data_IF_855113269391
#
_entry.id   IF_855113269391
#
_cell.length_a   1.000
_cell.length_b   1.000
_cell.length_c   1.000
_cell.angle_alpha   90.00
_cell.angle_beta   90.00
_cell.angle_gamma   90.00
#
_symmetry.space_group_name_H-M   'P 1'
#
loop_
_entity.id
_entity.type
_entity.pdbx_description
1 polymer ?
#
# COMPACT_ATOMS: atom_id res chain seq x y z
N UNK A 1 18.06 13.31 -13.91
CA UNK A 1 17.11 12.30 -14.09
C UNK A 1 17.93 10.93 -13.95
N UNK A 2 17.44 9.87 -13.38
CA UNK A 2 17.76 8.34 -13.23
C UNK A 2 16.80 7.60 -13.67
N UNK A 3 16.89 7.91 -15.32
CA UNK A 3 15.68 7.29 -16.10
C UNK A 3 15.32 5.76 -15.80
N UNK A 4 13.91 5.50 -15.97
CA UNK A 4 13.47 4.16 -16.31
C UNK A 4 13.62 3.65 -14.66
N UNK A 5 13.52 4.56 -13.51
CA UNK A 5 13.26 3.16 -12.25
C UNK A 5 12.01 4.72 -11.28
N UNK A 6 11.41 4.15 -10.75
CA UNK A 6 11.00 4.89 -9.39
C UNK A 6 11.37 4.26 -7.92
N UNK A 7 11.71 5.13 -7.34
CA UNK A 7 12.78 5.96 -5.92
C UNK A 7 13.98 6.10 -6.85
N UNK A 8 14.52 6.52 -6.28
CA UNK A 8 16.30 7.21 -6.49
C UNK A 8 16.14 7.57 -8.20
N UNK A 9 14.90 8.64 -8.65
CA UNK A 9 14.90 8.82 -9.70
C UNK A 9 15.58 10.44 -10.43
N UNK A 10 16.09 10.99 -9.15
CA UNK A 10 17.07 12.50 -8.63
C UNK A 10 19.02 11.92 -8.56
N UNK A 11 19.52 12.43 -9.98
CA UNK A 11 20.85 12.21 -9.30
C UNK A 11 21.59 13.56 -9.03
N UNK A 12 22.89 12.98 -8.29
CA UNK A 12 23.52 14.51 -7.61
C UNK A 12 23.25 15.59 -7.14
N UNK A 13 21.99 15.03 -5.91
CA UNK A 13 20.88 15.94 -4.83
C UNK A 13 20.77 15.42 -3.86
N UNK A 14 20.99 15.69 -2.57
CA UNK A 14 21.13 15.56 -1.05
C UNK A 14 19.67 15.61 -0.98
N UNK A 15 18.75 14.93 -0.69
CA UNK A 15 17.19 14.79 -0.78
C UNK A 15 17.04 14.08 0.43
N UNK A 16 15.57 14.39 1.29
CA UNK A 16 15.18 12.95 1.71
C UNK A 16 14.04 12.24 1.22
N UNK A 17 14.42 10.88 1.06
CA UNK A 17 14.03 9.79 0.59
C UNK A 17 12.57 9.72 1.23
N UNK A 18 12.70 8.98 2.39
CA UNK A 18 11.82 8.20 3.33
C UNK A 18 11.85 8.74 4.54
N UNK A 19 10.85 9.27 4.94
CA UNK A 19 10.72 8.94 6.76
C UNK A 19 9.55 8.49 7.13
N UNK A 20 9.26 7.15 7.26
CA UNK A 20 8.48 6.07 7.59
C UNK A 20 8.48 6.92 9.14
N UNK A 21 6.90 6.71 9.77
CA UNK A 21 6.72 6.53 10.92
C UNK A 21 5.34 5.94 10.88
N UNK A 22 5.27 4.86 11.91
CA UNK A 22 3.92 3.73 11.86
C UNK A 22 3.43 3.62 13.50
N UNK A 23 2.56 3.26 13.59
CA UNK A 23 1.86 2.60 14.49
C UNK A 23 1.68 1.34 14.72
N UNK A 24 1.97 0.41 15.05
CA UNK A 24 1.22 -0.59 15.39
C UNK A 24 1.21 -2.08 16.18
N UNK A 25 -0.27 -2.67 16.45
CA UNK A 25 -0.39 -3.32 17.45
C UNK A 25 -1.05 -4.67 16.50
N UNK A 26 0.06 -5.67 16.67
CA UNK A 26 0.17 -6.75 16.48
C UNK A 26 -1.26 -8.02 17.10
N UNK A 27 -1.35 -8.76 15.74
CA UNK A 27 -2.19 -9.72 16.70
C UNK A 27 -1.89 -10.90 17.53
N UNK A 28 -1.97 -11.03 18.10
CA UNK A 28 -1.76 -12.68 18.88
C UNK A 28 -2.26 -14.12 18.25
N UNK A 29 -1.31 -14.23 17.07
CA UNK A 29 -1.76 -15.46 16.18
C UNK A 29 -1.49 -17.03 16.66
N UNK A 30 -0.96 -16.86 17.95
CA UNK A 30 -0.91 -18.58 18.78
C UNK A 30 -1.83 -18.33 19.59
N UNK A 31 -2.74 -17.07 19.74
CA UNK A 31 -4.24 -17.48 20.67
C UNK A 31 -5.27 -18.60 20.11
N UNK A 32 -5.83 -19.21 21.68
CA UNK A 32 -6.96 -19.78 21.03
C UNK A 32 -8.21 -18.82 21.32
N UNK A 33 -7.78 -17.42 21.63
CA UNK A 33 -8.90 -16.50 22.18
C UNK A 33 -8.39 -15.50 20.41
N UNK A 34 -9.80 -14.46 20.26
CA UNK A 34 -9.97 -13.76 19.19
C UNK A 34 -9.13 -12.49 20.00
N UNK A 35 -8.29 -12.00 18.83
CA UNK A 35 -7.21 -11.15 19.05
C UNK A 35 -7.16 -9.84 17.87
N UNK A 36 -7.17 -8.52 18.56
CA UNK A 36 -7.71 -7.53 17.61
C UNK A 36 -6.10 -6.27 17.38
N UNK A 37 -5.96 -6.04 16.20
CA UNK A 37 -4.58 -5.39 16.18
C UNK A 37 -5.23 -4.04 14.91
N UNK A 38 -3.78 -3.56 14.77
CA UNK A 38 -4.14 -2.97 13.50
C UNK A 38 -2.78 -2.07 13.51
N UNK A 39 -2.30 -1.23 11.75
CA UNK A 39 -1.19 -0.62 11.85
C UNK A 39 -1.71 0.76 11.19
N UNK A 40 -1.80 1.63 11.27
CA UNK A 40 -1.42 3.13 10.65
C UNK A 40 0.24 3.66 10.26
N UNK A 41 0.30 3.67 9.13
CA UNK A 41 1.45 3.98 8.52
C UNK A 41 2.00 5.74 7.64
N UNK A 42 2.78 5.96 7.62
CA UNK A 42 2.65 7.71 7.32
C UNK A 42 3.99 7.65 6.97
N UNK A 43 4.08 8.37 5.43
CA UNK A 43 5.83 8.45 4.55
C UNK A 43 5.67 9.77 4.28
N UNK A 44 6.59 10.71 4.42
CA UNK A 44 7.19 11.84 4.02
C UNK A 44 8.32 11.62 3.27
N UNK A 45 8.68 12.33 2.03
CA UNK A 45 9.69 12.36 1.49
C UNK A 45 9.52 12.57 -0.25
N UNK A 46 10.48 12.10 -0.99
CA UNK A 46 10.48 12.13 -2.37
C UNK A 46 9.61 11.26 -2.85
N UNK A 47 9.78 9.69 -2.35
CA UNK A 47 8.98 8.82 -2.40
C UNK A 47 7.95 8.53 -1.93
N UNK A 48 7.17 9.62 -1.50
CA UNK A 48 5.66 9.62 -1.48
C UNK A 48 4.95 9.85 -2.30
N UNK A 49 5.39 10.30 -3.10
CA UNK A 49 4.74 10.51 -4.52
C UNK A 49 4.46 9.52 -5.24
N UNK A 50 5.64 8.69 -5.15
CA UNK A 50 5.21 7.34 -6.00
C UNK A 50 4.18 5.98 -5.19
N UNK A 51 4.17 6.24 -3.35
CA UNK A 51 3.72 5.39 -3.04
C UNK A 51 2.17 6.07 -2.59
N UNK A 52 1.71 7.32 -2.97
CA UNK A 52 0.01 7.27 -3.24
C UNK A 52 -0.31 6.59 -3.88
N UNK A 53 -1.73 6.55 -3.64
CA UNK A 53 -2.55 5.47 -4.03
C UNK A 53 -3.63 6.41 -4.58
N UNK A 54 -3.71 5.97 -6.09
CA UNK A 54 -4.57 6.80 -7.56
C UNK A 54 -5.96 6.53 -7.57
N UNK A 55 -5.75 4.96 -7.20
CA UNK A 55 -7.22 4.46 -7.29
C UNK A 55 -7.46 4.49 -9.31
N UNK A 56 -8.79 4.53 -9.51
CA UNK A 56 -9.48 3.84 -10.56
C UNK A 56 -9.08 5.14 -11.67
N UNK A 57 -9.05 6.12 -11.26
CA UNK A 57 -9.28 7.26 -12.01
C UNK A 57 -8.45 8.65 -11.01
N UNK A 58 -7.61 9.47 -11.56
CA UNK A 58 -6.86 10.85 -11.27
C UNK A 58 -7.50 11.49 -11.37
N UNK A 59 -8.38 11.59 -13.01
CA UNK A 59 -9.19 12.92 -13.29
C UNK A 59 -10.53 12.16 -13.62
N UNK A 60 -10.70 13.25 -13.59
CA UNK A 60 -12.74 12.74 -13.97
C UNK A 60 -12.68 13.34 -16.00
N UNK A 61 -13.07 12.30 -16.72
CA UNK A 61 -13.00 12.30 -18.29
C UNK A 61 -13.43 13.42 -18.96
N UNK A 62 -15.05 13.80 -17.69
CA UNK A 62 -15.72 14.79 -18.31
C UNK A 62 -15.35 16.57 -18.24
N UNK A 63 -14.64 16.65 -16.91
CA UNK A 63 -14.43 18.39 -16.63
C UNK A 63 -12.26 18.43 -16.80
N UNK A 64 -11.49 16.96 -16.69
CA UNK A 64 -10.37 16.94 -16.92
C UNK A 64 -9.85 17.61 -15.42
N UNK A 65 -10.59 17.93 -14.43
CA UNK A 65 -10.43 18.00 -13.00
C UNK A 65 -9.80 17.01 -12.11
N UNK A 66 -9.01 16.98 -11.40
CA UNK A 66 -8.24 15.53 -10.32
C UNK A 66 -9.87 15.32 -9.62
N UNK A 67 -9.85 13.79 -10.01
CA UNK A 67 -11.13 13.05 -9.06
C UNK A 67 -10.91 13.27 -7.99
N UNK A 68 -11.59 12.95 -7.27
CA UNK A 68 -11.81 12.74 -5.50
C UNK A 68 -11.67 10.78 -5.57
N UNK A 69 -12.16 10.43 -6.63
CA UNK A 69 -12.81 9.08 -6.92
C UNK A 69 -10.93 8.07 -6.76
N UNK A 70 -11.06 6.90 -5.64
CA UNK A 70 -9.80 6.34 -6.23
C UNK A 70 -8.29 7.24 -4.92
N UNK A 71 -8.66 8.92 -5.02
CA UNK A 71 -7.94 9.24 -3.44
C UNK A 71 -7.87 8.91 -2.70
N UNK A 72 -7.09 7.96 -2.04
CA UNK A 72 -7.01 7.86 -0.48
C UNK A 72 -5.79 8.83 0.51
N UNK A 73 -4.58 9.85 -0.10
CA UNK A 73 -4.11 10.42 0.41
C UNK A 73 -3.28 11.50 -0.85
N UNK A 74 -3.91 11.43 -1.62
CA UNK A 74 -3.14 12.34 -2.80
C UNK A 74 -3.53 14.03 -2.28
N UNK A 75 -4.20 14.17 -1.87
CA UNK A 75 -4.71 15.72 -1.39
C UNK A 75 -4.11 16.08 0.04
N UNK A 76 -3.58 15.39 0.45
CA UNK A 76 -3.40 15.62 2.15
C UNK A 76 -2.31 16.68 2.53
N UNK A 77 -1.48 16.55 0.96
CA UNK A 77 0.06 17.97 1.33
C UNK A 77 -0.28 18.44 0.13
N UNK A 78 0.47 19.88 -0.32
CA UNK A 78 1.50 19.85 -1.96
C UNK A 78 0.99 20.00 -2.82
N UNK A 79 0.46 20.47 -3.73
CA UNK A 79 0.35 20.22 -4.82
C UNK A 79 1.53 20.46 -6.07
N UNK A 80 1.32 19.48 -7.34
CA UNK A 80 1.82 19.31 -8.22
C UNK A 80 3.37 19.77 -8.79
N UNK A 81 3.95 20.37 -7.89
CA UNK A 81 5.47 21.28 -8.25
C UNK A 81 6.48 20.71 -7.10
N UNK A 82 5.74 19.34 -6.56
CA UNK A 82 7.03 18.97 -5.27
C UNK A 82 7.81 18.02 -5.62
N UNK A 83 8.91 18.23 -4.72
CA UNK A 83 9.74 16.94 -4.68
C UNK A 83 9.46 16.46 -3.37
N UNK A 84 9.11 16.86 -2.29
CA UNK A 84 8.30 16.43 -1.24
C UNK A 84 7.15 15.65 -1.22
N UNK A 85 6.29 15.04 -0.60
CA UNK A 85 5.03 14.54 -0.10
C UNK A 85 4.92 13.37 0.85
N UNK A 86 3.39 13.29 0.87
CA UNK A 86 3.11 12.52 2.04
C UNK A 86 2.04 11.44 1.39
N UNK A 87 2.50 10.79 1.94
CA UNK A 87 1.96 9.30 1.80
C UNK A 87 1.21 8.65 2.89
N UNK A 88 -0.15 8.03 2.82
CA UNK A 88 -0.58 7.00 3.93
C UNK A 88 -0.54 5.27 3.45
N UNK A 89 0.42 5.02 3.58
CA UNK A 89 0.69 3.33 2.70
C UNK A 89 0.16 2.84 3.45
N UNK A 90 -0.17 2.93 4.86
CA UNK A 90 -1.28 1.77 5.63
C UNK A 90 -2.22 2.10 6.53
N UNK A 91 -3.75 1.66 6.55
CA UNK A 91 -4.60 1.63 7.43
C UNK A 91 -5.17 0.96 7.99
N UNK A 92 -5.19 -0.15 8.25
CA UNK A 92 -6.05 -1.04 8.68
C UNK A 92 -5.88 -1.88 9.81
N UNK A 93 -7.17 -2.43 10.12
CA UNK A 93 -7.38 -2.96 11.27
C UNK A 93 -7.48 -4.68 11.15
N UNK A 94 -6.72 -5.25 11.97
CA UNK A 94 -6.55 -7.16 11.87
C UNK A 94 -7.27 -7.78 13.20
N UNK A 95 -7.58 -8.75 12.84
CA UNK A 95 -8.34 -9.64 14.01
C UNK A 95 -7.90 -11.29 13.39
N UNK A 96 -7.82 -11.73 14.59
CA UNK A 96 -7.01 -12.64 14.50
C UNK A 96 -8.22 -13.71 15.23
N UNK A 97 -9.06 -14.53 14.34
CA UNK A 97 -10.11 -15.49 14.38
C UNK A 97 -9.64 -17.19 15.15
N UNK A 98 -9.97 -17.83 16.17
CA UNK A 98 -9.04 -18.89 16.20
C UNK A 98 -10.10 -20.28 15.72
N UNK A 99 -10.10 -20.12 14.42
CA UNK A 99 -10.64 -21.30 13.65
C UNK A 99 -9.56 -22.25 12.98
N UNK A 100 -9.52 -23.42 13.32
CA UNK A 100 -8.66 -24.57 12.77
C UNK A 100 -7.74 -23.79 13.31
N UNK A 101 -6.22 -23.31 12.24
CA UNK A 101 -4.73 -23.28 13.00
C UNK A 101 -5.01 -21.39 13.21
N UNK A 102 -5.90 -20.89 13.07
CA UNK A 102 -6.17 -19.30 13.08
C UNK A 102 -6.39 -18.84 11.52
N UNK A 103 -7.35 -17.82 11.82
CA UNK A 103 -7.65 -17.02 10.41
C UNK A 103 -7.32 -15.87 11.08
N UNK A 104 -6.61 -15.05 9.96
CA UNK A 104 -6.24 -13.25 10.32
C UNK A 104 -6.95 -12.89 9.21
N UNK A 105 -7.80 -11.64 9.56
CA UNK A 105 -8.92 -10.61 8.75
C UNK A 105 -7.92 -9.64 8.79
N UNK A 106 -7.63 -8.65 7.55
CA UNK A 106 -6.96 -7.62 7.59
C UNK A 106 -7.97 -6.72 6.82
N UNK A 107 -8.42 -5.74 7.17
CA UNK A 107 -9.47 -4.96 6.71
C UNK A 107 -8.95 -3.04 6.70
N UNK A 108 -8.89 -2.76 6.10
CA UNK A 108 -8.30 -1.12 5.42
C UNK A 108 -7.82 -1.14 4.50
N UNK A 109 -6.89 -0.65 4.25
CA UNK A 109 -5.93 0.31 3.14
C UNK A 109 -4.37 -0.60 3.94
N UNK A 110 -3.66 -1.74 2.87
CA UNK A 110 -2.92 -2.05 3.11
C UNK A 110 -1.63 -2.33 2.17
N UNK A 111 -0.06 -2.50 2.36
CA UNK A 111 0.38 -2.93 0.92
C UNK A 111 0.33 -4.27 0.44
N UNK A 112 0.58 -4.51 -0.59
CA UNK A 112 0.08 -5.46 -1.53
C UNK A 112 1.07 -6.91 -0.58
N UNK A 113 0.31 -8.00 -1.17
CA UNK A 113 0.87 -9.52 -0.22
C UNK A 113 1.52 -9.83 -1.82
N UNK A 114 1.26 -9.14 -2.89
CA UNK A 114 2.16 -9.97 -4.29
C UNK A 114 3.50 -9.25 -4.02
N UNK A 115 3.97 -10.08 -4.96
CA UNK A 115 5.82 -9.55 -5.23
C UNK A 115 6.54 -10.10 -4.35
N UNK A 116 7.99 -9.68 -4.18
CA UNK A 116 8.95 -9.75 -3.21
C UNK A 116 9.72 -8.76 -2.66
N UNK A 117 9.27 -7.37 -3.67
CA UNK A 117 9.65 -6.10 -2.98
C UNK A 117 8.96 -5.34 -2.25
N UNK A 118 9.43 -4.65 -1.74
CA UNK A 118 8.30 -3.98 -0.50
C UNK A 118 8.37 -2.40 -0.76
N UNK A 119 7.32 -1.30 -0.60
CA UNK A 119 7.76 0.03 -0.41
C UNK A 119 9.00 0.69 0.48
N UNK A 120 8.57 0.36 1.85
CA UNK A 120 9.74 0.51 2.98
C UNK A 120 11.31 0.40 2.36
N UNK A 121 12.08 1.01 2.23
CA UNK A 121 13.77 0.97 1.25
C UNK A 121 13.98 -0.62 2.58
N UNK A 122 13.93 -0.07 3.76
CA UNK A 122 14.71 -0.81 4.53
C UNK A 122 14.21 -2.59 4.25
N UNK A 123 13.32 -2.65 4.17
CA UNK A 123 12.49 -4.36 3.62
C UNK A 123 13.44 -4.69 2.41
N UNK A 124 14.28 -3.93 1.36
CA UNK A 124 14.89 -4.45 0.43
C UNK A 124 16.07 -4.59 -0.02
N UNK A 125 16.64 -5.40 -0.63
CA UNK A 125 18.37 -5.53 -1.12
C UNK A 125 18.65 -4.28 -1.72
N UNK A 126 17.85 -3.79 -2.66
CA UNK A 126 18.42 -2.40 -3.47
C UNK A 126 17.37 -0.95 -2.55
N UNK A 127 17.58 -0.14 -2.81
CA UNK A 127 17.21 0.81 -2.78
C UNK A 127 16.17 1.06 -4.19
N UNK A 128 16.54 0.99 -5.50
CA UNK A 128 15.65 1.15 -6.50
C UNK A 128 14.86 -0.14 -6.48
N UNK A 129 13.80 0.00 -7.17
CA UNK A 129 12.50 -0.88 -7.36
C UNK A 129 12.66 -2.24 -9.03
N UNK A 130 12.59 -2.70 -8.91
CA UNK A 130 12.47 -3.80 -10.04
C UNK A 130 11.37 -3.28 -11.15
N UNK A 131 11.26 -3.48 -11.81
CA UNK A 131 10.38 -3.03 -13.08
C UNK A 131 8.89 -3.56 -12.90
N UNK A 132 9.26 -5.10 -11.91
CA UNK A 132 7.54 -5.75 -11.69
C UNK A 132 7.03 -4.94 -10.74
N UNK A 133 7.71 -4.45 -9.64
CA UNK A 133 6.86 -3.54 -8.86
C UNK A 133 6.61 -2.34 -9.60
N UNK A 134 7.54 -1.66 -10.52
CA UNK A 134 6.98 -0.09 -10.46
C UNK A 134 5.76 -0.45 -11.77
N UNK A 135 5.77 -1.51 -12.54
CA UNK A 135 4.90 -1.85 -13.46
C UNK A 135 3.99 -2.86 -13.49
N UNK A 136 4.14 -3.99 -12.82
CA UNK A 136 3.16 -4.92 -12.76
C UNK A 136 2.63 -5.06 -11.54
N UNK A 137 2.62 -4.72 -10.73
CA UNK A 137 2.18 -5.31 -9.38
C UNK A 137 1.86 -3.54 -8.55
N UNK A 138 0.38 -3.53 -7.83
CA UNK A 138 -0.20 -2.47 -7.24
C UNK A 138 0.95 -2.54 -5.81
N UNK A 139 1.21 -1.79 -5.45
CA UNK A 139 1.94 -0.98 -3.78
C UNK A 139 1.12 -1.71 -2.83
N UNK A 140 -0.36 -1.13 -3.14
CA UNK A 140 -1.08 -1.14 -1.95
C UNK A 140 -2.58 -1.53 -2.56
N UNK A 141 -3.10 -2.55 -1.45
CA UNK A 141 -4.75 -2.16 -1.36
C UNK A 141 -5.48 -1.62 -0.85
N UNK A 142 -6.73 -1.77 -1.12
CA UNK A 142 -8.32 -0.97 -0.08
C UNK A 142 -9.15 -2.32 -0.08
N UNK A 143 -9.65 -2.81 1.48
CA UNK A 143 -10.78 -3.81 1.39
C UNK A 143 -10.31 -5.02 2.29
N UNK A 144 -10.06 -6.35 2.42
CA UNK A 144 -10.07 -7.59 3.05
C UNK A 144 -8.71 -8.11 2.80
N UNK A 145 -8.19 -8.48 3.85
CA UNK A 145 -7.28 -9.61 3.11
C UNK A 145 -7.31 -11.08 4.16
N UNK A 146 -7.76 -11.94 3.67
CA UNK A 146 -7.80 -13.86 4.98
C UNK A 146 -6.66 -13.87 4.57
N UNK A 147 -6.06 -14.17 5.90
CA UNK A 147 -4.58 -15.20 5.64
C UNK A 147 -4.94 -16.62 6.34
N UNK A 148 -4.81 -17.51 5.84
CA UNK A 148 -4.88 -18.24 6.81
C UNK A 148 -3.54 -19.88 6.66
N UNK A 149 -2.98 -20.41 7.91
CA UNK A 149 -1.99 -21.18 8.00
C UNK A 149 -2.49 -22.46 7.93
N UNK A 150 -2.40 -23.48 6.34
CA UNK A 150 -2.53 -24.44 6.79
C UNK A 150 -1.88 -25.53 7.07
N UNK A 151 -0.47 -25.07 7.34
CA UNK A 151 0.17 -26.35 8.41
C UNK A 151 1.28 -25.55 8.43
N UNK A 152 2.63 -25.87 8.97
CA UNK A 152 3.97 -25.08 8.84
C UNK A 152 4.54 -24.29 7.39
N UNK A 153 4.24 -25.59 6.48
CA UNK A 153 4.70 -25.02 4.79
C UNK A 153 3.78 -24.41 4.20
N UNK A 154 2.58 -24.50 4.37
CA UNK A 154 1.40 -24.07 3.27
C UNK A 154 0.67 -22.81 4.19
N UNK A 155 0.35 -21.73 3.81
CA UNK A 155 0.06 -20.29 4.95
C UNK A 155 -1.21 -20.30 2.91
N UNK A 156 -2.40 -19.92 2.76
CA UNK A 156 -3.57 -19.71 2.00
C UNK A 156 -3.56 -18.08 2.12
N UNK A 157 -3.43 -17.14 1.12
CA UNK A 157 -3.68 -15.96 1.24
C UNK A 157 -5.13 -15.43 -0.08
N UNK A 158 -6.44 -15.24 1.01
CA UNK A 158 -7.47 -14.63 -0.14
C UNK A 158 -7.67 -12.98 0.49
N UNK A 159 -8.18 -12.34 -0.96
CA UNK A 159 -8.55 -10.65 -0.67
C UNK A 159 -9.79 -11.04 -1.64
N UNK A 160 -10.89 -9.76 -0.95
CA UNK A 160 -11.34 -9.09 -1.75
C UNK A 160 -11.29 -7.58 -1.56
N UNK A 161 -10.59 -6.71 -2.92
CA UNK A 161 -10.24 -5.27 -3.20
C UNK A 161 -10.93 -4.61 -3.78
N UNK A 162 -11.45 -3.43 -3.54
CA UNK A 162 -11.77 -2.73 -4.49
C UNK A 162 -10.98 -1.82 -5.00
N UNK A 163 -11.09 -0.78 -6.47
CA UNK A 163 -10.02 -0.28 -6.98
C UNK A 163 -9.81 -1.86 -8.10
N UNK A 164 -8.12 -0.60 -8.88
CA UNK A 164 -7.81 -1.64 -9.81
C UNK A 164 -7.22 -2.12 -9.24
N UNK A 165 -6.60 -3.28 -9.83
CA UNK A 165 -5.66 -4.40 -9.33
C UNK A 165 -4.45 -4.31 -10.29
N UNK A 166 -4.50 -3.80 -11.85
CA UNK A 166 -3.34 -3.77 -12.39
C UNK A 166 -2.22 -2.88 -12.27
N UNK A 167 -1.21 -3.34 -11.85
CA UNK A 167 0.38 -3.03 -12.04
C UNK A 167 0.32 -1.41 -11.12
N UNK A 168 1.41 -0.93 -10.63
CA UNK A 168 1.71 0.34 -10.49
C UNK A 168 1.11 0.66 -9.08
N UNK A 169 0.38 2.06 -9.20
CA UNK A 169 -0.15 2.83 -8.73
C UNK A 169 -1.64 2.75 -8.30
N UNK A 170 -2.31 1.49 -8.88
CA UNK A 170 -3.54 1.68 -9.34
C UNK A 170 -4.37 0.73 -8.48
N UNK A 171 -3.54 0.19 -7.35
CA UNK A 171 -4.55 -0.43 -6.38
C UNK A 171 -4.94 0.29 -5.17
N UNK A 172 -5.52 1.57 -5.44
CA UNK A 172 -5.81 2.56 -4.63
C UNK A 172 -7.46 2.27 -4.35
N UNK A 173 -7.96 3.21 -3.29
CA UNK A 173 -8.99 3.22 -2.82
C UNK A 173 -9.86 3.71 -3.97
N UNK A 174 -11.35 3.15 -4.21
CA UNK A 174 -12.75 3.50 -4.33
C UNK A 174 -13.77 4.04 -3.92
N UNK A 175 -13.55 5.12 -3.46
CA UNK A 175 -14.64 5.92 -2.63
C UNK A 175 -16.12 5.52 -2.57
N UNK A 176 -16.24 5.12 -3.79
CA UNK A 176 -17.88 4.89 -4.48
C UNK A 176 -18.01 3.18 -3.89
N UNK A 177 -16.92 2.58 -3.96
CA UNK A 177 -16.89 1.12 -3.48
C UNK A 177 -18.21 0.30 -4.73
N UNK A 178 -17.64 0.18 -5.89
CA UNK A 178 -18.68 -0.15 -7.48
C UNK A 178 -17.98 -0.63 -8.15
N UNK A 179 -16.25 -0.83 -7.63
CA UNK A 179 -15.30 -1.75 -8.56
C UNK A 179 -14.50 -2.25 -7.17
N UNK A 180 -14.81 -4.00 -6.93
CA UNK A 180 -14.27 -5.05 -6.73
C UNK A 180 -13.05 -6.09 -7.20
#
# INVERSE_FOLDING_TARGET
FNGAVTFADRANRFQLNQLNFFIERSVETDSKNWSIGGRFDFMFGTDAIYTQAFGISAFDENTGEPSDRGNWDLNICCKSTRTYGIALPQAYLETHVPVGNGLNIKAGHFYTPLGYESVPAPDNFFYTRAYILNSGEPFTHTGFLGTYPVNRNWTIRGAATTGSATGGWDGGFDKQLDNW
#
